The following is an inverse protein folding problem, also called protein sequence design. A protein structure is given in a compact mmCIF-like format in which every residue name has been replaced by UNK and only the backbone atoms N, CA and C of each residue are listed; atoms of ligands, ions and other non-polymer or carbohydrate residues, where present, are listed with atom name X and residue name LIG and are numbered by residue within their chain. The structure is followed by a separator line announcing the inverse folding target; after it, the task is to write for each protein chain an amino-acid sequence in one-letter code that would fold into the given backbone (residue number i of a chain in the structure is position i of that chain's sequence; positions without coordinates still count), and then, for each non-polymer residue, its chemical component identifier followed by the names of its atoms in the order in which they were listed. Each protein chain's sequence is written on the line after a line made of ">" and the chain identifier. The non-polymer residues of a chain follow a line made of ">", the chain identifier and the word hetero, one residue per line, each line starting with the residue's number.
data_IF_728192334870
#
_entry.id   IF_728192334870
#
_cell.length_a   1.000
_cell.length_b   1.000
_cell.length_c   1.000
_cell.angle_alpha   90.00
_cell.angle_beta   90.00
_cell.angle_gamma   90.00
#
_symmetry.space_group_name_H-M   'P 1'
#
loop_
_entity.id
_entity.type
_entity.pdbx_description
1 polymer ?
#
# COMPACT_ATOMS: atom_id res chain seq x y z
N UNK A 1 4.01 -6.14 13.84
CA UNK A 1 3.02 -7.15 14.30
C UNK A 1 2.25 -7.84 13.75
N UNK A 2 2.24 -8.92 13.47
CA UNK A 2 1.89 -10.42 13.03
C UNK A 2 0.71 -10.66 14.09
N UNK A 3 -0.47 -10.72 13.00
CA UNK A 3 -1.96 -10.82 14.07
C UNK A 3 -1.52 -12.38 14.33
N UNK A 4 -2.22 -12.51 15.70
CA UNK A 4 -1.74 -14.18 16.28
C UNK A 4 -2.68 -14.79 15.42
N UNK A 5 -2.41 -15.90 15.47
CA UNK A 5 -3.25 -17.13 14.56
C UNK A 5 -3.31 -17.09 13.42
N UNK A 6 -3.20 -15.54 12.87
CA UNK A 6 -3.41 -15.54 11.34
C UNK A 6 -2.04 -16.05 10.30
N UNK A 7 -2.47 -16.20 9.25
CA UNK A 7 -1.30 -16.85 8.31
C UNK A 7 -0.84 -15.59 7.51
N UNK A 8 -1.61 -14.65 7.14
CA UNK A 8 -1.10 -13.33 6.53
C UNK A 8 -0.96 -12.15 6.52
N UNK A 9 -2.05 -11.97 8.02
CA UNK A 9 -2.03 -10.24 8.35
C UNK A 9 -0.76 -10.00 9.13
N UNK A 10 0.35 -9.54 8.54
CA UNK A 10 1.49 -8.86 9.56
C UNK A 10 2.38 -8.31 8.85
N UNK A 11 3.59 -7.59 8.80
CA UNK A 11 4.53 -7.14 7.88
C UNK A 11 5.58 -8.55 8.29
N UNK A 12 6.35 -8.49 7.17
CA UNK A 12 7.14 -9.62 6.43
C UNK A 12 6.58 -11.08 7.10
N UNK A 13 5.71 -11.16 6.58
CA UNK A 13 4.90 -12.60 5.90
C UNK A 13 5.66 -13.11 4.98
N UNK A 14 6.18 -14.12 5.03
CA UNK A 14 7.03 -15.29 4.63
C UNK A 14 6.16 -15.62 3.58
N UNK A 15 5.81 -14.53 2.29
CA UNK A 15 4.68 -15.14 1.56
C UNK A 15 5.03 -16.44 0.49
N UNK A 16 5.81 -16.25 -0.22
CA UNK A 16 6.55 -17.62 -0.94
C UNK A 16 7.10 -18.65 -0.12
N UNK A 17 7.32 -19.08 1.26
CA UNK A 17 7.37 -19.97 2.01
C UNK A 17 5.88 -20.47 2.39
N UNK A 18 4.77 -19.73 2.34
CA UNK A 18 3.57 -19.99 2.62
C UNK A 18 2.61 -20.69 1.79
N UNK A 19 3.33 -20.35 0.24
CA UNK A 19 2.14 -20.15 -0.74
C UNK A 19 3.29 -21.87 -1.63
N UNK A 20 4.35 -21.76 -1.29
CA UNK A 20 4.92 -23.42 -1.77
C UNK A 20 3.92 -24.17 -0.80
N UNK A 21 3.66 -23.88 0.27
CA UNK A 21 3.29 -24.96 1.39
C UNK A 21 2.18 -25.46 0.86
N UNK A 22 0.86 -24.34 0.63
CA UNK A 22 -0.26 -24.31 0.38
C UNK A 22 -1.08 -23.99 1.08
N UNK A 23 -0.53 -23.00 2.04
CA UNK A 23 -1.61 -22.53 3.20
C UNK A 23 -2.93 -21.68 2.96
N UNK A 24 -3.45 -21.93 3.27
CA UNK A 24 -5.32 -21.12 2.95
C UNK A 24 -5.12 -20.63 4.13
N UNK A 25 -5.71 -18.68 3.82
CA UNK A 25 -5.96 -18.02 4.72
C UNK A 25 -7.20 -18.76 5.67
N UNK A 26 -6.72 -18.26 6.98
CA UNK A 26 -7.56 -19.18 8.25
C UNK A 26 -8.73 -18.67 8.09
N UNK A 27 -9.38 -17.36 7.56
CA UNK A 27 -10.53 -16.68 7.60
C UNK A 27 -10.57 -15.72 6.11
N UNK A 28 -11.99 -14.60 6.20
CA UNK A 28 -12.66 -14.16 5.03
C UNK A 28 -10.79 -12.83 5.32
N UNK A 29 -10.84 -12.21 5.98
CA UNK A 29 -9.89 -10.99 6.71
C UNK A 29 -8.36 -11.52 6.52
N UNK A 30 -8.30 -12.70 7.00
CA UNK A 30 -6.76 -13.73 5.94
C UNK A 30 -5.96 -13.92 4.88
N UNK A 31 -7.37 -14.39 4.44
CA UNK A 31 -7.72 -13.84 2.56
C UNK A 31 -7.30 -12.80 2.04
N UNK A 32 -8.10 -11.84 2.56
CA UNK A 32 -7.94 -10.63 1.70
C UNK A 32 -6.74 -10.17 2.31
N UNK A 33 -5.75 -10.80 3.22
CA UNK A 33 -4.92 -10.13 3.37
C UNK A 33 -3.72 -11.48 1.98
N UNK A 34 -3.93 -12.48 1.78
CA UNK A 34 -2.76 -13.44 1.03
C UNK A 34 -3.12 -12.58 0.00
N UNK A 35 -4.32 -12.16 -0.71
CA UNK A 35 -4.50 -11.26 -1.93
C UNK A 35 -4.04 -10.59 -2.00
N UNK A 36 -3.65 -8.96 -1.04
CA UNK A 36 -2.90 -7.99 -1.04
C UNK A 36 -1.22 -8.98 -1.17
N UNK A 37 -1.08 -9.42 -0.55
CA UNK A 37 0.27 -9.77 -0.45
C UNK A 37 0.83 -10.26 -1.39
N UNK A 38 0.23 -11.20 -2.08
CA UNK A 38 0.54 -11.19 -3.40
C UNK A 38 0.65 -10.68 -4.65
N UNK A 39 -0.28 -9.69 -4.41
CA UNK A 39 -0.45 -8.41 -5.81
C UNK A 39 0.63 -7.31 -5.38
N UNK A 40 1.00 -7.50 -3.76
CA UNK A 40 2.15 -6.69 -2.99
C UNK A 40 3.63 -6.87 -4.05
N UNK A 41 3.65 -8.61 -3.70
CA UNK A 41 5.30 -8.98 -4.26
C UNK A 41 4.81 -8.66 -5.75
N UNK A 42 4.14 -8.80 -6.57
CA UNK A 42 4.30 -9.05 -7.57
C UNK A 42 4.33 -7.45 -8.64
N UNK A 43 4.52 -6.63 -7.94
CA UNK A 43 4.31 -4.97 -8.29
C UNK A 43 5.14 -4.52 -7.58
N UNK A 44 6.12 -3.62 -8.35
CA UNK A 44 7.04 -2.67 -8.26
C UNK A 44 6.39 -1.06 -8.45
N UNK A 45 5.83 -0.75 -9.37
CA UNK A 45 4.94 0.11 -9.04
C UNK A 45 4.49 0.76 -7.78
N UNK A 46 4.32 2.15 -7.40
CA UNK A 46 3.63 2.54 -6.05
C UNK A 46 2.43 2.65 -6.21
N UNK A 47 1.62 3.41 -7.38
CA UNK A 47 0.30 2.86 -8.18
C UNK A 47 -0.23 1.32 -7.87
N UNK A 48 0.13 0.67 -8.27
CA UNK A 48 -0.17 -0.83 -8.93
C UNK A 48 -0.28 -1.05 -6.95
N UNK A 49 0.81 -0.72 -6.28
CA UNK A 49 0.60 -1.02 -4.58
C UNK A 49 -0.09 -0.32 -3.74
N UNK A 50 -0.81 0.68 -4.19
CA UNK A 50 -1.92 1.96 -3.52
C UNK A 50 -3.46 1.37 -4.13
N UNK A 51 -3.14 0.67 -5.23
CA UNK A 51 -4.90 -0.23 -5.38
C UNK A 51 -4.58 -1.41 -5.01
N UNK A 52 -3.67 -1.93 -4.18
CA UNK A 52 -3.47 -3.33 -3.67
C UNK A 52 -3.97 -2.84 -2.38
N UNK A 53 -3.62 -1.82 -1.87
CA UNK A 53 -3.84 -1.00 -0.90
C UNK A 53 -5.34 -1.28 -0.48
N UNK A 54 -6.09 0.00 -1.62
CA UNK A 54 -7.13 0.29 -1.58
C UNK A 54 -8.28 -1.35 -1.71
N UNK A 55 -8.01 -2.18 -2.66
CA UNK A 55 -8.45 -3.37 -2.79
C UNK A 55 -8.94 -4.30 -1.31
N UNK A 56 -7.73 -4.15 -0.53
CA UNK A 56 -7.31 -4.52 1.16
C UNK A 56 -8.32 -3.82 1.85
N UNK A 57 -8.52 -2.63 1.72
CA UNK A 57 -9.99 -2.17 2.73
C UNK A 57 -11.31 -2.76 2.19
N UNK A 58 -11.25 -2.49 0.78
CA UNK A 58 -12.10 -2.66 0.28
C UNK A 58 -12.94 -4.05 0.21
N UNK A 59 -11.96 -5.20 0.38
CA UNK A 59 -12.30 -6.48 0.89
C UNK A 59 -12.99 -6.90 2.17
N UNK A 60 -11.68 -5.66 3.08
CA UNK A 60 -12.12 -5.88 4.09
C UNK A 60 -13.25 -5.26 4.80
N UNK A 61 -14.22 -4.16 4.22
CA UNK A 61 -15.59 -3.59 4.38
C UNK A 61 -16.48 -4.40 3.75
N UNK A 62 -16.34 -5.17 2.84
CA UNK A 62 -17.26 -6.10 2.08
C UNK A 62 -17.92 -7.36 3.12
N UNK A 63 -17.06 -7.26 3.96
CA UNK A 63 -16.81 -8.57 5.35
C UNK A 63 -18.30 -8.23 6.15
N UNK A 64 -19.51 -8.72 5.70
CA UNK A 64 -20.87 -8.76 6.73
C UNK A 64 -20.77 -9.64 7.54
N UNK A 65 -21.33 -9.16 8.57
CA UNK A 65 -21.42 -9.93 10.13
C UNK A 65 -20.04 -10.62 10.39
N UNK A 66 -19.11 -9.80 10.70
CA UNK A 66 -17.70 -10.31 10.87
C UNK A 66 -17.58 -10.99 12.26
N UNK A 67 -16.66 -12.12 12.51
CA UNK A 67 -16.85 -13.11 13.35
C UNK A 67 -16.19 -12.18 14.68
N UNK A 68 -16.60 -12.33 15.79
CA UNK A 68 -16.49 -11.97 17.44
C UNK A 68 -15.78 -12.85 18.08
N UNK A 69 -14.53 -12.85 18.46
CA UNK A 69 -13.35 -13.48 19.27
C UNK A 69 -12.09 -13.06 19.64
N UNK A 70 -11.97 -13.44 20.89
CA UNK A 70 -10.69 -12.78 21.54
C UNK A 70 -10.12 -13.83 21.39
N UNK A 71 -9.74 -15.19 21.13
CA UNK A 71 -8.44 -15.86 20.88
C UNK A 71 -9.38 -16.51 20.21
N UNK A 72 -8.13 -17.15 18.55
CA UNK A 72 -7.57 -16.31 17.44
C UNK A 72 -8.43 -14.62 17.41
N UNK A 73 -8.06 -13.42 16.83
CA UNK A 73 -8.71 -12.88 16.85
C UNK A 73 -10.05 -12.50 15.76
N UNK A 74 -11.21 -12.33 16.11
CA UNK A 74 -12.12 -12.69 15.46
C UNK A 74 -12.04 -11.08 14.15
N UNK A 75 -12.67 -11.43 12.77
CA UNK A 75 -12.29 -10.79 12.10
C UNK A 75 -12.89 -9.32 12.53
N UNK A 76 -13.70 -8.91 12.84
CA UNK A 76 -13.92 -7.14 14.14
C UNK A 76 -12.67 -7.14 14.07
N UNK A 77 -12.26 -7.60 15.17
CA UNK A 77 -10.98 -7.18 15.88
C UNK A 77 -9.74 -7.03 14.81
N UNK A 78 -9.88 -8.09 14.12
CA UNK A 78 -8.70 -7.99 12.83
C UNK A 78 -8.78 -6.80 11.81
N UNK A 79 -9.82 -6.65 11.60
CA UNK A 79 -10.40 -5.38 10.95
C UNK A 79 -10.17 -4.07 11.51
N UNK A 80 -10.38 -3.63 12.77
CA UNK A 80 -10.12 -2.64 13.54
C UNK A 80 -8.51 -2.53 13.49
N UNK A 81 -7.85 -3.15 13.57
CA UNK A 81 -6.41 -2.93 13.83
C UNK A 81 -5.62 -3.04 12.34
N UNK A 82 -6.05 -3.56 11.65
CA UNK A 82 -5.24 -3.48 10.16
C UNK A 82 -5.76 -2.21 8.97
N UNK A 83 -7.20 -2.06 9.44
CA UNK A 83 -7.72 -0.86 8.08
C UNK A 83 -6.60 0.51 9.34
N UNK A 84 -6.77 0.99 10.12
CA UNK A 84 -6.07 2.17 10.23
C UNK A 84 -4.47 2.00 9.68
N UNK A 85 -3.81 0.95 9.84
CA UNK A 85 -2.70 0.78 9.27
C UNK A 85 -2.22 0.72 8.10
N UNK A 86 -3.41 0.19 7.22
CA UNK A 86 -3.35 0.43 5.66
C UNK A 86 -3.75 1.99 5.35
N UNK A 87 -4.67 2.48 5.90
CA UNK A 87 -4.85 3.91 5.98
C UNK A 87 -3.34 4.38 5.91
N UNK A 88 -3.02 4.35 7.01
CA UNK A 88 -1.80 5.37 7.60
C UNK A 88 -0.85 5.36 6.29
N UNK A 89 -0.48 4.25 5.86
CA UNK A 89 0.49 3.35 4.93
C UNK A 89 0.44 4.00 3.34
N UNK A 90 -0.94 3.82 3.04
CA UNK A 90 -1.45 4.84 1.85
C UNK A 90 -1.50 5.97 1.85
N UNK A 91 -1.56 6.77 2.90
CA UNK A 91 -0.91 8.41 3.64
C UNK A 91 0.22 8.55 3.73
N UNK A 92 1.23 7.57 4.58
CA UNK A 92 2.63 8.13 5.21
C UNK A 92 3.66 7.53 4.44
N UNK A 93 3.44 6.14 4.02
CA UNK A 93 5.08 5.47 4.41
C UNK A 93 5.06 4.24 2.90
N UNK A 94 5.85 4.62 2.03
CA UNK A 94 6.73 3.55 1.29
C UNK A 94 5.63 3.24 -0.33
N UNK A 95 4.64 4.07 -0.50
CA UNK A 95 4.12 4.07 -2.11
C UNK A 95 4.45 5.54 -1.71
N UNK A 96 4.81 6.16 -2.69
CA UNK A 96 5.17 7.55 -2.53
C UNK A 96 4.19 8.64 -2.40
N UNK A 97 3.67 9.15 -1.65
CA UNK A 97 3.18 10.53 -1.92
C UNK A 97 1.93 10.58 -2.80
N UNK A 98 0.97 10.79 -2.32
CA UNK A 98 0.01 11.41 -3.87
C UNK A 98 0.10 13.01 -3.12
N UNK A 99 0.73 13.77 -2.31
CA UNK A 99 0.84 14.66 -1.90
C UNK A 99 1.89 16.00 -2.56
N UNK A 100 2.26 15.78 -3.69
CA UNK A 100 3.39 16.57 -4.26
C UNK A 100 3.00 17.89 -3.74
N UNK A 101 4.25 18.43 -3.14
CA UNK A 101 4.36 20.04 -2.64
C UNK A 101 3.92 21.19 -4.02
N UNK A 102 2.95 21.83 -4.16
CA UNK A 102 2.25 22.73 -5.15
C UNK A 102 3.16 24.27 -4.77
N UNK A 103 4.07 24.87 -5.57
CA UNK A 103 4.44 25.55 -5.58
C UNK A 103 3.62 27.22 -5.90
N UNK A 104 2.76 26.59 -6.70
CA UNK A 104 1.57 27.63 -6.10
C UNK A 104 0.21 27.98 -5.14
N UNK A 105 0.41 26.64 -4.64
CA UNK A 105 -0.37 26.95 -3.38
C UNK A 105 0.00 26.71 -1.88
N UNK A 106 2.20 26.88 -2.12
CA UNK A 106 3.04 26.89 -1.02
C UNK A 106 2.34 25.85 -0.01
N UNK A 107 2.12 24.85 -0.20
CA UNK A 107 1.85 23.78 0.87
C UNK A 107 1.24 22.35 -0.43
N UNK A 108 1.79 21.42 1.11
CA UNK A 108 1.79 19.81 0.17
C UNK A 108 -0.15 19.61 -0.02
N UNK A 109 -0.45 19.28 -1.23
CA UNK A 109 -1.80 19.42 -1.41
C UNK A 109 -1.93 17.58 -2.22
N UNK A 110 -3.03 17.07 -2.44
CA UNK A 110 -3.51 16.10 -2.96
C UNK A 110 -3.40 16.60 -4.38
N UNK A 111 -3.15 15.38 -5.53
CA UNK A 111 -2.22 15.03 -6.55
C UNK A 111 -2.87 14.44 -7.76
N UNK A 112 -3.66 14.64 -8.43
CA UNK A 112 -4.49 14.20 -9.89
C UNK A 112 -3.41 13.77 -10.68
N UNK A 113 -3.77 12.60 -11.49
CA UNK A 113 -3.30 12.35 -12.85
C UNK A 113 -1.59 12.34 -12.70
N UNK A 114 -1.52 11.49 -11.90
CA UNK A 114 0.13 11.07 -11.33
C UNK A 114 0.99 10.39 -11.82
N UNK A 115 1.87 10.77 -13.03
CA UNK A 115 2.80 10.07 -14.12
C UNK A 115 4.21 10.05 -13.94
N UNK A 116 4.63 8.76 -13.54
CA UNK A 116 6.37 8.97 -13.43
C UNK A 116 6.77 9.30 -14.88
N UNK A 117 7.86 9.83 -15.27
CA UNK A 117 8.50 10.18 -16.18
C UNK A 117 10.05 10.20 -16.50
N UNK A 118 10.97 9.92 -17.65
CA UNK A 118 12.25 10.71 -17.27
C UNK A 118 12.04 11.92 -17.69
N UNK A 119 13.38 12.86 -17.18
CA UNK A 119 13.71 13.54 -18.09
C UNK A 119 14.54 13.55 -19.43
N UNK A 120 15.34 14.13 -19.98
CA UNK A 120 16.24 14.05 -20.90
C UNK A 120 17.39 13.50 -20.95
N UNK A 121 18.05 14.09 -19.56
CA UNK A 121 18.91 13.40 -18.53
C UNK A 121 18.84 12.26 -18.05
N UNK A 122 17.78 11.32 -18.05
CA UNK A 122 17.02 10.27 -17.32
C UNK A 122 17.08 10.31 -15.98
N UNK A 123 16.99 11.78 -15.49
CA UNK A 123 16.33 11.18 -14.20
C UNK A 123 14.89 11.02 -14.07
N UNK A 124 14.73 10.32 -13.03
CA UNK A 124 12.83 9.74 -13.15
C UNK A 124 12.23 11.15 -12.13
N UNK A 125 10.94 11.99 -12.59
CA UNK A 125 10.30 12.67 -12.26
C UNK A 125 8.83 12.14 -12.00
N UNK A 126 8.66 12.66 -11.40
CA UNK A 126 6.92 12.65 -11.07
C UNK A 126 6.34 13.71 -11.44
N UNK A 127 5.14 13.67 -12.09
CA UNK A 127 4.15 14.51 -12.58
C UNK A 127 3.08 14.42 -12.41
N UNK A 128 2.10 15.58 -11.75
CA UNK A 128 0.76 15.55 -11.61
C UNK A 128 0.04 16.82 -11.45
N UNK A 129 -1.70 16.74 -11.14
CA UNK A 129 -1.88 18.10 -10.95
C UNK A 129 -2.50 18.57 -9.78
N UNK A 130 -1.94 19.32 -9.38
CA UNK A 130 -3.41 20.08 -8.05
C UNK A 130 -4.59 19.71 -7.85
N UNK A 131 -5.28 19.34 -6.99
CA UNK A 131 -6.57 19.23 -7.02
C UNK A 131 -6.95 20.70 -6.52
N UNK A 132 -6.11 21.74 -5.50
CA UNK A 132 -7.01 22.59 -5.24
C UNK A 132 -6.87 24.06 -6.38
N UNK A 133 -5.64 23.65 -7.14
CA UNK A 133 -5.46 25.16 -8.10
C UNK A 133 -4.91 24.95 -9.49
N UNK A 134 -5.63 23.38 -10.08
CA UNK A 134 -5.36 22.70 -11.12
C UNK A 134 -3.94 22.94 -11.95
N UNK A 135 -2.87 23.44 -11.29
CA UNK A 135 -1.57 23.65 -11.64
C UNK A 135 -0.91 22.35 -12.02
N UNK A 136 0.24 21.61 -12.95
CA UNK A 136 0.92 21.17 -12.60
C UNK A 136 1.99 21.14 -11.98
N UNK A 137 2.32 19.57 -11.13
CA UNK A 137 3.17 19.69 -9.94
C UNK A 137 4.43 19.00 -10.58
N UNK A 138 5.54 19.24 -10.21
CA UNK A 138 6.68 18.18 -10.69
C UNK A 138 7.22 17.67 -9.26
N UNK A 139 7.90 16.48 -9.27
CA UNK A 139 8.58 16.40 -8.06
C UNK A 139 9.67 15.18 -8.60
N UNK A 140 11.43 16.04 -8.39
CA UNK A 140 12.18 14.52 -8.90
C UNK A 140 12.47 13.29 -7.48
N UNK A 141 12.15 12.06 -8.53
CA UNK A 141 12.45 11.02 -7.35
C UNK A 141 13.73 10.69 -6.98
N UNK A 142 14.24 11.03 -6.10
CA UNK A 142 16.23 10.43 -5.57
C UNK A 142 16.35 9.34 -6.49
N UNK A 143 17.13 9.12 -7.25
CA UNK A 143 18.12 7.75 -7.16
C UNK A 143 18.51 7.36 -6.51
N UNK A 144 17.98 6.19 -5.81
CA UNK A 144 18.72 4.76 -4.96
C UNK A 144 20.07 4.55 -5.96
N UNK A 145 21.66 5.60 -5.65
CA UNK A 145 22.29 4.61 -5.76
C UNK A 145 22.21 3.37 -5.69
N UNK A 146 23.15 2.70 -6.55
CA UNK A 146 23.26 1.30 -6.84
C UNK A 146 24.41 1.15 -5.46
N UNK A 147 24.33 1.10 -4.17
CA UNK A 147 25.48 0.58 -3.14
C UNK A 147 25.89 -0.68 -3.76
N UNK A 148 26.53 -0.61 -4.38
CA UNK A 148 27.65 -1.75 -4.74
C UNK A 148 27.62 -2.91 -3.53
N UNK A 149 26.61 -3.94 -3.88
CA UNK A 149 26.88 -5.25 -2.75
C UNK A 149 28.11 -5.94 -3.33
N UNK A 150 29.13 -5.08 -2.79
CA UNK A 150 30.75 -5.79 -2.92
C UNK A 150 30.53 -7.03 -1.70
#
# INVERSE_FOLDING_TARGET
>A
MHIPGYQYCGPFTKLEKRLKRGDPGKNRVDKACKKHDIKYSNTKDTKLKHIADQELLDDLDAIENPTNGIYPLGERQARATIKPIIKAKKRFGMAGVLSIYCLKCKKKTETKDMKETATKNNRPILKGICINCGSKKNRFLEQISKKKMS
#
